data_IF_181164012613
#
_entry.id   IF_181164012613
#
_cell.length_a   1.000
_cell.length_b   1.000
_cell.length_c   1.000
_cell.angle_alpha   90.00
_cell.angle_beta   90.00
_cell.angle_gamma   90.00
#
_symmetry.space_group_name_H-M   'P 1'
#
loop_
_entity.id
_entity.type
_entity.pdbx_description
1 polymer ?
#
# COMPACT_ATOMS: atom_id res chain seq x y z
N UNK A 1 14.30 31.56 -27.32
CA UNK A 1 15.45 31.96 -25.94
C UNK A 1 16.58 31.95 -27.28
N UNK A 2 17.66 33.23 -26.07
CA UNK A 2 18.62 32.69 -26.88
C UNK A 2 19.77 32.41 -26.13
N UNK A 3 20.79 31.82 -26.47
CA UNK A 3 21.76 31.40 -25.86
C UNK A 3 22.29 32.08 -24.72
N UNK A 4 22.11 33.11 -24.51
CA UNK A 4 22.35 34.12 -23.20
C UNK A 4 21.82 34.04 -21.97
N UNK A 5 19.71 33.74 -22.23
CA UNK A 5 18.91 32.75 -21.10
C UNK A 5 19.64 31.79 -20.79
N UNK A 6 20.11 30.46 -21.32
CA UNK A 6 20.40 29.40 -20.68
C UNK A 6 21.78 29.19 -19.67
N UNK A 7 22.61 30.53 -20.54
CA UNK A 7 23.94 31.09 -19.48
C UNK A 7 23.48 31.67 -18.52
N UNK A 8 22.41 32.21 -18.03
CA UNK A 8 21.83 32.84 -17.19
C UNK A 8 21.49 31.86 -15.67
N UNK A 9 20.48 31.48 -16.44
CA UNK A 9 19.81 29.96 -15.77
C UNK A 9 21.10 28.73 -15.21
N UNK A 10 21.88 28.42 -15.69
CA UNK A 10 22.72 27.73 -15.50
C UNK A 10 23.73 28.46 -13.82
N UNK A 11 23.92 29.94 -14.43
CA UNK A 11 24.63 30.68 -13.34
C UNK A 11 24.08 30.90 -12.10
N UNK A 12 22.38 30.84 -12.51
CA UNK A 12 21.40 31.38 -11.12
C UNK A 12 21.19 29.92 -10.31
N UNK A 13 21.24 28.70 -10.75
CA UNK A 13 21.21 27.94 -10.42
C UNK A 13 22.87 27.45 -9.49
N UNK A 14 23.90 27.59 -9.74
CA UNK A 14 24.82 27.41 -9.65
C UNK A 14 25.17 28.26 -8.47
N UNK A 15 24.61 29.90 -8.62
CA UNK A 15 24.91 30.65 -7.29
C UNK A 15 23.99 30.46 -6.05
N UNK A 16 22.75 29.73 -6.29
CA UNK A 16 21.76 29.05 -5.29
C UNK A 16 21.90 28.05 -4.53
N UNK A 17 22.84 26.87 -5.11
CA UNK A 17 22.99 25.54 -4.27
C UNK A 17 23.75 25.99 -3.53
N UNK A 18 23.51 25.67 -2.20
CA UNK A 18 23.83 25.72 -0.92
C UNK A 18 23.58 26.54 0.01
N UNK A 19 22.85 27.44 -0.72
CA UNK A 19 22.33 28.87 -0.09
C UNK A 19 20.72 28.57 0.76
N UNK A 20 20.69 29.27 2.02
CA UNK A 20 19.38 29.46 2.55
C UNK A 20 18.32 29.80 1.55
N UNK A 21 17.03 29.30 1.29
CA UNK A 21 16.35 29.19 0.51
C UNK A 21 16.73 29.35 -1.02
N UNK A 22 17.93 28.32 -1.13
CA UNK A 22 18.29 28.95 -2.46
C UNK A 22 17.63 28.34 -3.58
N UNK A 23 16.39 26.93 -3.48
CA UNK A 23 15.79 26.34 -4.62
C UNK A 23 14.39 27.58 -5.04
N UNK A 24 13.79 28.40 -4.03
CA UNK A 24 12.97 29.62 -3.58
C UNK A 24 13.77 30.33 -4.71
N UNK A 25 14.55 31.09 -4.25
CA UNK A 25 15.12 32.13 -4.90
C UNK A 25 15.60 31.40 -6.45
N UNK A 26 16.16 30.52 -6.68
CA UNK A 26 16.75 30.02 -8.28
C UNK A 26 14.93 30.09 -9.47
N UNK A 27 14.01 29.36 -8.50
CA UNK A 27 12.92 29.37 -8.81
C UNK A 27 12.43 30.48 -10.01
N UNK A 28 12.45 31.92 -8.42
CA UNK A 28 11.69 33.26 -8.97
C UNK A 28 13.07 34.10 -9.74
N UNK A 29 13.96 33.70 -9.59
CA UNK A 29 14.85 34.21 -11.07
C UNK A 29 14.88 33.87 -12.29
N UNK A 30 15.07 32.55 -12.42
CA UNK A 30 14.20 31.75 -13.75
C UNK A 30 13.19 32.23 -14.30
N UNK A 31 12.26 31.70 -13.29
CA UNK A 31 10.81 32.28 -14.12
C UNK A 31 10.94 33.40 -14.64
N UNK A 32 10.92 34.82 -13.65
CA UNK A 32 10.83 35.76 -14.19
C UNK A 32 11.39 36.13 -15.67
N UNK A 33 12.84 35.38 -15.51
CA UNK A 33 13.47 35.51 -17.00
C UNK A 33 13.00 35.19 -17.80
N UNK A 34 12.23 33.75 -17.70
CA UNK A 34 11.61 33.15 -19.16
C UNK A 34 10.42 33.56 -19.32
N UNK A 35 9.72 34.05 -18.22
CA UNK A 35 8.21 34.57 -18.52
C UNK A 35 7.21 33.68 -18.18
N UNK A 36 7.54 32.48 -17.47
CA UNK A 36 7.24 31.07 -17.24
C UNK A 36 6.72 30.66 -15.85
N UNK A 37 5.68 29.87 -15.70
CA UNK A 37 4.86 29.67 -14.48
C UNK A 37 6.24 28.57 -13.90
N UNK A 38 6.95 28.21 -13.11
CA UNK A 38 8.08 27.35 -12.67
C UNK A 38 7.21 26.83 -11.11
N UNK A 39 7.49 25.10 -10.93
CA UNK A 39 6.59 24.81 -9.86
C UNK A 39 7.34 23.10 -9.87
N UNK A 40 7.67 23.34 -8.77
CA UNK A 40 8.51 22.10 -8.59
C UNK A 40 7.60 21.15 -6.72
N UNK A 41 7.12 19.90 -7.56
CA UNK A 41 6.45 19.02 -6.88
C UNK A 41 7.22 18.14 -5.85
N UNK A 42 6.58 17.67 -4.96
CA UNK A 42 7.15 15.97 -4.48
C UNK A 42 6.81 14.93 -5.39
N UNK A 43 7.38 13.50 -4.98
CA UNK A 43 6.57 12.38 -5.57
C UNK A 43 4.96 12.27 -5.58
N UNK A 44 4.25 13.02 -4.72
CA UNK A 44 2.77 13.24 -4.58
C UNK A 44 2.65 14.30 -5.42
N UNK A 45 2.43 14.93 -6.21
CA UNK A 45 2.15 16.37 -6.82
C UNK A 45 2.02 17.05 -5.82
N UNK A 46 2.29 17.34 -4.63
CA UNK A 46 2.07 18.35 -4.21
C UNK A 46 3.11 19.80 -3.66
N UNK A 47 3.16 21.02 -4.34
CA UNK A 47 3.60 21.71 -4.35
C UNK A 47 4.47 22.14 -3.48
N UNK A 48 5.78 22.12 -3.58
CA UNK A 48 6.52 22.59 -3.02
C UNK A 48 7.45 23.95 -2.82
N UNK A 49 7.53 24.46 -4.51
CA UNK A 49 7.98 25.52 -4.66
C UNK A 49 7.11 26.10 -5.49
N UNK A 50 7.03 27.15 -5.49
CA UNK A 50 6.30 27.42 -6.80
C UNK A 50 7.00 29.38 -7.42
N UNK A 51 6.61 29.97 -8.68
CA UNK A 51 6.91 30.78 -9.19
C UNK A 51 5.43 31.14 -10.32
N UNK A 52 4.53 31.47 -9.73
CA UNK A 52 3.11 32.00 -10.54
C UNK A 52 3.57 33.17 -11.61
N UNK A 53 4.38 33.46 -12.47
CA UNK A 53 4.20 34.41 -13.27
C UNK A 53 3.54 34.57 -14.11
N UNK A 54 2.57 33.57 -14.59
CA UNK A 54 0.94 33.66 -15.47
C UNK A 54 -0.24 33.48 -14.92
N UNK A 55 -0.31 34.19 -13.46
CA UNK A 55 -1.58 34.28 -12.40
C UNK A 55 -2.20 33.15 -12.42
N UNK A 56 -1.97 31.97 -12.72
CA UNK A 56 -2.37 30.23 -12.81
C UNK A 56 -3.47 30.34 -11.90
N UNK A 57 -2.92 30.24 -10.81
CA UNK A 57 -3.81 30.29 -9.19
C UNK A 57 -4.67 30.86 -8.95
N UNK A 58 -4.83 32.44 -9.55
CA UNK A 58 -6.00 33.19 -9.20
C UNK A 58 -6.87 32.96 -10.41
N UNK A 59 -7.19 32.19 -10.91
CA UNK A 59 -8.09 31.91 -12.03
C UNK A 59 -8.69 30.51 -11.46
N UNK A 60 -8.41 29.51 -10.73
CA UNK A 60 -9.20 28.42 -10.39
C UNK A 60 -9.17 27.86 -8.90
N UNK A 61 -10.14 27.59 -8.56
CA UNK A 61 -10.38 26.71 -6.78
C UNK A 61 -9.74 25.31 -6.54
N UNK A 62 -9.18 25.07 -8.25
CA UNK A 62 -8.12 23.47 -8.19
C UNK A 62 -7.04 23.38 -8.52
N UNK A 63 -6.15 24.41 -8.34
CA UNK A 63 -4.74 24.64 -9.26
C UNK A 63 -3.97 23.32 -8.69
N UNK A 64 -3.94 23.21 -7.56
CA UNK A 64 -3.00 22.24 -6.84
C UNK A 64 -3.46 20.88 -7.34
N UNK A 65 -4.82 20.54 -7.72
CA UNK A 65 -5.49 19.52 -7.71
C UNK A 65 -5.30 19.04 -9.47
N UNK A 66 -4.81 19.90 -9.93
CA UNK A 66 -4.53 20.01 -11.66
C UNK A 66 -2.92 19.86 -11.64
N UNK A 67 -2.22 20.73 -10.86
CA UNK A 67 -0.42 20.38 -10.91
C UNK A 67 -1.14 18.85 -10.28
N UNK A 68 -1.10 17.88 -9.51
CA UNK A 68 -1.80 16.89 -8.78
C UNK A 68 -1.64 15.59 -9.79
N UNK A 69 -2.98 16.14 -10.83
CA UNK A 69 -3.33 15.46 -12.05
C UNK A 69 -2.90 15.38 -12.82
N UNK A 70 -1.38 16.02 -13.30
CA UNK A 70 -0.71 16.12 -13.98
C UNK A 70 0.58 15.27 -13.69
N UNK A 71 1.00 15.26 -12.45
CA UNK A 71 2.29 14.48 -11.82
C UNK A 71 1.92 13.37 -11.98
N UNK A 72 1.09 12.74 -11.32
CA UNK A 72 0.43 11.32 -10.92
C UNK A 72 0.79 10.66 -12.29
N UNK A 73 -0.01 10.79 -13.53
CA UNK A 73 0.09 9.71 -14.38
C UNK A 73 1.71 10.07 -14.79
N UNK A 74 2.56 10.37 -14.74
CA UNK A 74 3.78 10.45 -15.36
C UNK A 74 4.73 9.58 -14.32
N UNK A 75 4.67 9.31 -13.01
CA UNK A 75 5.08 8.18 -12.50
C UNK A 75 6.11 7.60 -12.74
N UNK A 76 4.73 6.60 -13.33
CA UNK A 76 5.50 5.48 -14.22
C UNK A 76 5.83 5.37 -15.60
N UNK A 77 5.96 6.35 -16.46
CA UNK A 77 6.34 6.69 -17.47
C UNK A 77 7.61 7.53 -17.83
N UNK A 78 8.70 7.67 -16.90
CA UNK A 78 9.87 8.23 -17.16
C UNK A 78 9.89 9.21 -18.35
N UNK A 79 9.70 9.96 -19.03
CA UNK A 79 9.52 11.31 -19.78
C UNK A 79 8.82 11.22 -20.67
N UNK A 80 6.92 11.58 -20.32
CA UNK A 80 6.56 12.22 -21.43
C UNK A 80 6.12 13.61 -21.30
N UNK A 81 5.91 14.58 -22.39
CA UNK A 81 5.47 15.27 -22.56
C UNK A 81 3.87 15.28 -22.43
N UNK A 82 3.62 16.65 -21.65
CA UNK A 82 2.08 16.08 -21.20
C UNK A 82 1.43 17.62 -21.43
N UNK A 83 0.37 17.53 -22.37
CA UNK A 83 0.08 19.08 -23.26
C UNK A 83 -1.26 19.40 -22.32
N UNK A 84 -1.33 20.43 -21.12
CA UNK A 84 -1.70 20.67 -20.57
C UNK A 84 -3.52 21.92 -21.57
N UNK A 85 -4.36 20.78 -20.80
CA UNK A 85 -5.46 21.47 -21.76
C UNK A 85 -6.21 23.00 -20.81
N UNK A 86 -4.84 23.85 -20.01
CA UNK A 86 -4.84 25.01 -20.02
C UNK A 86 -4.41 25.83 -21.01
N UNK A 87 -4.59 27.05 -21.48
CA UNK A 87 -4.25 27.77 -22.32
C UNK A 87 -3.03 27.93 -22.11
N UNK A 88 -1.66 27.45 -21.48
CA UNK A 88 -0.37 27.45 -21.24
C UNK A 88 0.02 26.09 -21.83
N UNK A 89 1.13 26.01 -22.42
CA UNK A 89 2.26 24.65 -22.95
C UNK A 89 2.76 24.22 -21.69
N UNK A 90 2.82 22.75 -21.36
CA UNK A 90 3.96 22.57 -20.23
C UNK A 90 4.82 21.46 -20.72
N UNK A 91 6.09 21.84 -19.82
CA UNK A 91 7.36 21.05 -19.78
C UNK A 91 7.34 20.36 -18.38
N UNK A 92 7.59 19.03 -18.36
CA UNK A 92 7.66 18.63 -17.03
C UNK A 92 8.87 17.34 -16.72
N UNK A 93 9.50 17.43 -15.85
CA UNK A 93 10.64 16.25 -15.71
C UNK A 93 10.88 15.53 -14.30
N UNK A 94 11.25 14.38 -14.09
CA UNK A 94 11.58 14.02 -12.72
C UNK A 94 12.78 14.55 -12.41
N UNK A 95 12.75 14.77 -11.02
CA UNK A 95 14.23 15.37 -10.00
C UNK A 95 14.31 14.21 -9.70
N UNK A 96 15.60 13.34 -10.32
CA UNK A 96 16.05 12.04 -9.70
C UNK A 96 17.42 12.18 -8.85
N UNK A 97 17.39 11.64 -7.36
CA UNK A 97 18.19 11.46 -6.50
C UNK A 97 18.99 9.55 -6.17
N UNK A 98 20.32 9.60 -6.60
CA UNK A 98 20.70 7.99 -6.18
C UNK A 98 19.37 7.08 -7.30
N UNK A 99 19.18 7.65 -8.31
CA UNK A 99 18.31 6.60 -9.09
C UNK A 99 17.03 7.00 -8.65
N UNK A 100 16.21 7.40 -7.60
CA UNK A 100 15.06 7.55 -6.96
C UNK A 100 14.19 8.40 -7.40
N UNK A 101 13.28 8.76 -7.77
CA UNK A 101 12.48 9.62 -8.34
C UNK A 101 11.97 10.29 -7.13
N UNK A 102 12.54 12.11 -6.71
CA UNK A 102 12.37 12.23 -5.60
C UNK A 102 11.03 13.37 -5.40
N UNK A 103 10.92 13.83 -6.88
CA UNK A 103 9.55 14.93 -7.04
C UNK A 103 9.84 14.90 -8.87
N UNK A 104 9.03 16.45 -8.84
CA UNK A 104 8.99 16.90 -10.15
C UNK A 104 9.12 17.98 -10.79
N UNK A 105 10.11 19.09 -11.63
CA UNK A 105 10.06 20.33 -12.33
C UNK A 105 8.79 20.27 -13.19
N UNK A 106 8.28 21.20 -13.21
CA UNK A 106 7.04 21.95 -14.28
C UNK A 106 7.25 23.14 -14.89
N UNK A 107 7.23 23.12 -15.60
CA UNK A 107 7.27 24.59 -16.20
C UNK A 107 5.81 24.89 -16.92
N UNK A 108 4.88 26.12 -17.04
CA UNK A 108 4.02 25.78 -17.79
C UNK A 108 4.21 27.62 -18.65
N UNK A 109 3.81 27.75 -19.92
CA UNK A 109 4.38 28.96 -20.66
C UNK A 109 3.47 29.46 -21.64
N UNK A 110 3.27 30.51 -21.81
CA UNK A 110 2.22 30.93 -22.68
C UNK A 110 2.25 30.20 -24.36
N UNK A 111 1.15 29.31 -24.98
CA UNK A 111 1.57 28.88 -25.95
C UNK A 111 2.16 27.67 -26.32
N UNK A 112 2.44 27.04 -27.09
CA UNK A 112 3.00 25.68 -28.23
C UNK A 112 4.47 25.95 -28.21
N UNK A 113 4.81 27.61 -28.77
CA UNK A 113 5.69 27.34 -29.61
C UNK A 113 7.59 27.89 -28.56
N UNK A 114 7.09 28.07 -27.96
CA UNK A 114 8.63 27.80 -26.61
C UNK A 114 8.93 26.57 -25.82
N UNK A 115 8.20 24.76 -26.16
CA UNK A 115 8.87 23.81 -25.78
C UNK A 115 10.42 23.73 -25.66
N UNK A 116 11.08 23.57 -26.88
CA UNK A 116 11.91 23.63 -26.81
C UNK A 116 12.95 24.33 -25.81
N UNK A 117 12.79 25.12 -25.67
CA UNK A 117 13.98 26.47 -24.69
C UNK A 117 13.49 25.86 -23.39
N UNK A 118 11.82 25.45 -22.96
CA UNK A 118 11.94 25.41 -21.55
C UNK A 118 12.25 23.59 -21.47
N UNK A 119 12.23 23.14 -21.85
CA UNK A 119 13.46 21.80 -21.77
C UNK A 119 14.11 22.04 -21.11
N UNK A 120 15.01 22.76 -22.01
CA UNK A 120 16.81 22.62 -21.62
C UNK A 120 16.82 23.77 -20.18
N UNK A 121 15.51 24.10 -19.84
CA UNK A 121 15.43 25.15 -18.54
C UNK A 121 15.29 24.23 -17.70
N UNK A 122 14.17 23.07 -17.89
CA UNK A 122 14.00 22.42 -16.64
C UNK A 122 14.80 21.49 -16.20
N UNK A 123 15.55 21.00 -17.16
CA UNK A 123 16.57 19.77 -16.93
C UNK A 123 17.69 20.98 -15.87
N UNK A 124 18.28 22.21 -16.05
CA UNK A 124 18.77 23.02 -15.23
C UNK A 124 18.16 22.78 -13.84
N UNK A 125 17.20 23.22 -13.77
CA UNK A 125 16.43 23.05 -11.93
C UNK A 125 16.41 21.55 -11.44
N UNK A 126 15.92 20.46 -12.94
CA UNK A 126 16.25 18.92 -12.03
C UNK A 126 17.41 19.02 -11.14
N UNK A 127 18.39 19.21 -12.48
CA UNK A 127 20.00 18.79 -11.69
C UNK A 127 20.54 20.11 -10.40
N UNK A 128 19.91 20.84 -10.60
CA UNK A 128 20.01 22.23 -8.95
C UNK A 128 19.68 21.53 -7.81
N UNK A 129 18.56 21.09 -7.93
CA UNK A 129 17.48 20.86 -7.01
C UNK A 129 18.11 19.16 -6.81
N UNK A 130 17.51 18.49 -7.40
CA UNK A 130 18.84 17.04 -7.40
C UNK A 130 20.00 17.04 -6.24
N UNK A 131 21.10 18.06 -6.74
CA UNK A 131 21.90 18.59 -5.89
C UNK A 131 21.84 18.70 -4.37
N UNK A 132 20.80 19.96 -4.65
CA UNK A 132 20.24 20.57 -2.93
C UNK A 132 19.61 19.31 -2.22
N UNK A 133 19.07 18.89 -2.83
CA UNK A 133 18.28 17.60 -2.34
C UNK A 133 19.42 16.55 -1.32
N UNK A 134 19.90 16.21 -2.36
CA UNK A 134 21.43 15.15 -1.98
C UNK A 134 22.33 15.84 -1.22
N UNK A 135 22.46 17.35 -0.61
CA UNK A 135 23.20 18.11 0.53
C UNK A 135 22.55 17.95 1.35
N UNK A 136 20.94 18.46 1.57
CA UNK A 136 20.26 18.77 2.33
C UNK A 136 18.85 18.06 2.68
N UNK A 137 19.25 16.57 3.10
CA UNK A 137 18.90 15.74 3.19
C UNK A 137 17.55 15.93 4.14
N UNK A 138 17.79 17.09 5.01
CA UNK A 138 17.66 17.32 6.59
C UNK A 138 16.47 18.66 6.63
N UNK A 139 16.20 19.51 5.76
CA UNK A 139 15.86 20.85 5.64
C UNK A 139 15.07 20.86 4.62
N UNK A 140 14.98 21.25 3.38
CA UNK A 140 14.66 21.74 2.15
C UNK A 140 12.55 21.63 2.13
N UNK A 141 12.68 20.35 2.45
CA UNK A 141 10.96 20.06 1.92
C UNK A 141 9.83 19.99 3.11
N UNK A 142 10.29 20.98 4.14
CA UNK A 142 9.15 20.56 4.99
C UNK A 142 8.12 21.29 5.27
N UNK A 143 6.89 20.97 4.41
CA UNK A 143 5.10 21.27 4.76
C UNK A 143 4.92 20.29 5.78
N UNK A 144 3.99 20.29 6.19
CA UNK A 144 2.96 19.58 7.42
C UNK A 144 2.82 18.32 7.01
N UNK A 145 2.80 18.22 5.08
CA UNK A 145 2.69 17.25 4.89
C UNK A 145 3.28 16.38 4.45
N UNK A 146 4.78 17.05 4.80
CA UNK A 146 5.98 16.10 4.80
C UNK A 146 6.47 15.63 5.83
N UNK A 147 6.19 16.62 7.21
CA UNK A 147 6.70 15.96 8.30
C UNK A 147 5.61 14.80 8.83
N UNK A 148 4.39 14.38 8.30
CA UNK A 148 3.80 13.36 7.83
C UNK A 148 4.17 12.19 7.14
N UNK A 149 4.99 12.47 6.45
CA UNK A 149 5.22 11.32 5.43
C UNK A 149 6.79 10.68 5.83
N UNK A 150 7.40 11.86 6.18
CA UNK A 150 8.61 11.55 7.31
C UNK A 150 8.40 10.55 8.27
N UNK A 151 7.19 10.78 9.00
CA UNK A 151 6.58 9.96 10.15
C UNK A 151 5.89 8.49 9.72
N UNK A 152 5.34 8.79 8.30
CA UNK A 152 4.91 7.30 7.72
C UNK A 152 6.13 6.57 7.34
N UNK A 153 7.27 7.04 6.52
CA UNK A 153 8.60 6.32 6.38
C UNK A 153 8.75 5.44 7.18
N UNK A 154 9.50 6.46 8.63
CA UNK A 154 9.80 5.61 9.56
C UNK A 154 9.21 4.86 10.36
N UNK A 155 8.01 5.07 10.38
CA UNK A 155 6.64 4.49 11.27
C UNK A 155 6.42 2.93 10.40
N UNK A 156 6.02 2.97 8.97
CA UNK A 156 5.64 2.46 8.15
C UNK A 156 7.27 1.78 7.21
N UNK A 157 7.85 2.40 6.57
CA UNK A 157 9.38 1.55 6.41
C UNK A 157 9.64 1.27 6.78
N UNK A 158 9.96 1.18 8.39
CA UNK A 158 10.97 0.98 9.22
C UNK A 158 12.51 1.17 9.11
N UNK A 159 12.85 2.34 8.73
CA UNK A 159 13.77 2.83 8.88
C UNK A 159 14.47 3.14 9.63
N UNK A 160 14.77 2.60 10.45
CA UNK A 160 15.35 3.24 11.95
C UNK A 160 16.91 4.07 11.46
N UNK A 161 17.85 3.96 9.93
CA UNK A 161 18.38 5.12 10.03
C UNK A 161 18.30 5.99 9.46
N UNK A 162 17.38 7.40 10.05
CA UNK A 162 17.90 8.58 9.23
C UNK A 162 19.20 8.99 10.00
N UNK A 163 19.71 9.82 9.08
CA UNK A 163 20.96 9.59 9.55
C UNK A 163 21.09 11.07 10.09
N UNK A 164 22.09 11.20 11.27
CA UNK A 164 21.95 12.11 12.56
C UNK A 164 21.35 13.30 12.97
N UNK A 165 20.65 13.90 11.45
CA UNK A 165 20.35 15.17 11.04
C UNK A 165 18.34 15.28 11.71
N UNK A 166 18.32 14.43 11.59
CA UNK A 166 16.19 14.62 12.55
C UNK A 166 15.93 14.19 13.51
N UNK A 167 16.52 15.15 14.55
CA UNK A 167 16.24 15.07 15.83
C UNK A 167 14.72 15.52 16.12
N UNK A 168 14.10 14.75 15.16
CA UNK A 168 12.35 14.87 15.72
C UNK A 168 12.37 14.80 17.03
N UNK A 169 11.88 15.91 17.76
CA UNK A 169 12.05 15.23 19.23
C UNK A 169 10.47 14.83 19.22
N UNK A 170 10.34 13.69 20.36
CA UNK A 170 9.93 13.06 20.75
C UNK A 170 8.16 13.58 20.77
N UNK A 171 8.32 14.84 21.12
CA UNK A 171 6.52 15.57 21.22
C UNK A 171 6.20 15.23 19.45
N UNK A 172 6.82 15.73 18.48
CA UNK A 172 6.02 15.87 17.54
C UNK A 172 5.44 14.72 16.86
N UNK A 173 6.27 13.45 16.90
CA UNK A 173 5.90 11.93 16.75
C UNK A 173 4.69 11.86 17.28
N UNK A 174 4.42 12.13 18.41
CA UNK A 174 3.19 12.14 19.72
C UNK A 174 2.31 12.60 18.92
N UNK A 175 1.79 13.71 18.39
CA UNK A 175 0.74 14.50 17.39
C UNK A 175 0.34 13.52 16.20
N UNK A 176 1.08 13.00 15.85
CA UNK A 176 0.59 11.89 14.45
C UNK A 176 0.41 10.70 14.72
N UNK A 177 0.80 10.31 16.21
CA UNK A 177 0.44 8.76 16.52
C UNK A 177 -0.51 8.62 17.91
N UNK A 178 -2.03 8.84 17.03
CA UNK A 178 -3.03 8.99 18.34
C UNK A 178 -3.30 7.88 18.37
N UNK A 179 -3.51 7.10 19.29
CA UNK A 179 -3.99 5.70 19.98
C UNK A 179 -5.48 5.12 19.15
N UNK A 180 -5.91 3.63 19.02
CA UNK A 180 -6.34 3.58 18.30
C UNK A 180 -5.77 3.21 16.61
N UNK A 181 -5.26 2.02 16.62
CA UNK A 181 -4.42 2.34 14.97
C UNK A 181 -5.31 1.04 14.36
N UNK A 182 -5.57 1.20 13.03
CA UNK A 182 -5.92 0.34 11.68
C UNK A 182 -4.65 0.24 10.94
N UNK A 183 -4.40 -1.00 10.91
CA UNK A 183 -3.46 -0.69 9.37
C UNK A 183 -4.48 -1.35 8.03
N UNK A 184 -4.00 -0.86 6.61
CA UNK A 184 -4.49 -1.39 5.67
C UNK A 184 -3.22 -1.67 4.52
N UNK A 185 -3.01 -2.34 3.46
CA UNK A 185 -2.39 -2.74 2.27
C UNK A 185 -3.35 -2.94 1.48
N UNK A 186 -2.86 -2.19 0.49
CA UNK A 186 -3.16 -1.76 -1.05
C UNK A 186 -2.17 -2.56 -1.67
N UNK A 187 -2.66 -3.65 -2.76
CA UNK A 187 -1.75 -4.00 -3.67
C UNK A 187 -2.16 -3.70 -4.75
N UNK A 188 -0.93 -3.67 -5.69
CA UNK A 188 -1.90 -3.43 -7.54
C UNK A 188 -0.73 -4.43 -8.26
N UNK A 189 -1.40 -5.20 -9.13
CA UNK A 189 -0.66 -6.40 -9.62
C UNK A 189 -0.24 -5.61 -11.52
N UNK A 190 -0.57 -4.49 -12.09
CA UNK A 190 -0.79 -3.62 -12.62
C UNK A 190 0.50 -3.38 -12.97
N UNK A 191 1.30 -2.96 -14.23
CA UNK A 191 2.58 -2.69 -14.44
C UNK A 191 2.94 -1.33 -14.23
N UNK A 192 1.68 -0.81 -13.84
CA UNK A 192 1.34 0.63 -13.91
C UNK A 192 0.46 1.09 -12.33
N UNK A 193 1.38 0.48 -11.50
CA UNK A 193 1.02 0.55 -10.14
C UNK A 193 1.06 1.68 -9.38
N UNK A 194 2.41 2.73 -9.44
CA UNK A 194 2.60 3.87 -8.90
C UNK A 194 1.47 4.72 -8.92
N UNK A 195 1.18 4.71 -10.07
CA UNK A 195 0.13 6.40 -10.27
C UNK A 195 -0.99 6.07 -9.93
N UNK A 196 -2.06 4.36 -9.66
CA UNK A 196 -3.07 3.85 -9.47
C UNK A 196 -2.99 3.54 -7.71
N UNK A 197 -1.99 3.40 -7.28
CA UNK A 197 -1.44 3.36 -5.95
C UNK A 197 -1.44 4.63 -5.35
N UNK A 198 -1.34 5.93 -5.74
CA UNK A 198 -1.16 7.41 -5.69
C UNK A 198 -2.73 7.55 -5.70
N UNK A 199 -3.47 7.67 -6.71
CA UNK A 199 -4.69 8.02 -7.06
C UNK A 199 -5.57 7.42 -5.92
N UNK A 200 -5.57 5.88 -5.66
CA UNK A 200 -6.13 5.82 -4.15
C UNK A 200 -5.43 6.12 -2.91
N UNK A 201 -4.10 6.42 -2.60
CA UNK A 201 -3.59 7.38 -1.49
C UNK A 201 -4.60 8.79 -1.45
N UNK A 202 -4.53 9.52 -2.65
CA UNK A 202 -5.39 10.46 -2.29
C UNK A 202 -6.50 10.75 -2.49
N UNK A 203 -7.34 9.86 -2.94
CA UNK A 203 -9.03 9.42 -2.32
C UNK A 203 -8.90 9.11 -0.92
N UNK A 204 -8.36 8.72 -0.27
CA UNK A 204 -8.44 7.67 1.05
C UNK A 204 -8.17 9.13 1.64
N UNK A 205 -7.04 10.13 1.66
CA UNK A 205 -6.90 11.14 2.00
C UNK A 205 -7.28 12.32 1.87
N UNK A 206 -8.33 12.20 1.03
CA UNK A 206 -9.73 13.44 1.15
C UNK A 206 -10.47 13.44 1.82
N UNK A 207 -10.79 12.10 2.55
CA UNK A 207 -11.83 11.37 3.55
C UNK A 207 -10.96 11.64 5.32
N UNK A 208 -9.78 11.25 4.64
CA UNK A 208 -8.98 10.75 5.96
C UNK A 208 -7.65 11.73 6.11
N UNK A 209 -7.28 13.20 6.04
CA UNK A 209 -6.53 14.10 6.64
C UNK A 209 -5.03 13.43 7.36
N UNK A 210 -5.71 12.70 8.69
CA UNK A 210 -4.68 12.12 9.32
C UNK A 210 -3.95 11.12 8.93
N UNK A 211 -4.39 10.36 8.06
CA UNK A 211 -4.06 9.38 7.61
C UNK A 211 -2.42 9.35 6.92
N UNK A 212 -1.84 7.99 8.15
CA UNK A 212 -0.28 7.91 7.54
C UNK A 212 -0.03 6.99 6.43
N UNK A 213 0.78 7.10 5.81
CA UNK A 213 0.95 6.63 4.38
C UNK A 213 2.24 5.92 3.85
N UNK A 214 2.33 4.84 3.60
CA UNK A 214 3.91 4.46 2.87
C UNK A 214 4.00 3.52 1.39
N UNK A 215 4.04 4.05 0.58
CA UNK A 215 4.70 3.24 -0.71
C UNK A 215 5.62 2.82 -0.71
N UNK A 216 6.31 1.16 -1.28
CA UNK A 216 6.81 0.72 -1.13
C UNK A 216 6.59 -0.65 -2.29
N UNK A 217 7.12 -0.19 -3.54
CA UNK A 217 7.21 -1.28 -4.89
C UNK A 217 5.39 -1.24 -5.23
N UNK A 218 5.03 -2.44 -5.25
CA UNK A 218 3.73 -2.44 -5.72
C UNK A 218 2.57 -2.32 -5.09
N UNK A 219 2.98 -1.92 -3.33
CA UNK A 219 2.17 -1.62 -1.96
C UNK A 219 1.94 -0.50 -1.95
N UNK A 220 0.62 0.05 -1.48
CA UNK A 220 0.79 1.26 -0.67
C UNK A 220 0.10 0.28 0.77
N UNK A 221 1.11 1.00 2.04
CA UNK A 221 0.57 0.78 3.61
C UNK A 221 0.18 2.14 3.80
N UNK A 222 -1.47 1.85 4.71
CA UNK A 222 -2.20 2.94 5.07
C UNK A 222 -2.01 2.71 7.01
N UNK A 223 -1.74 3.66 7.57
CA UNK A 223 -2.36 3.63 9.29
C UNK A 223 -2.97 4.54 9.54
N UNK A 224 -4.03 4.15 9.83
CA UNK A 224 -5.11 5.56 10.37
C UNK A 224 -4.97 5.28 11.92
N UNK A 225 -5.11 6.56 12.38
CA UNK A 225 -4.99 6.63 13.56
C UNK A 225 -6.15 7.62 14.49
N UNK A 226 -6.57 7.31 15.95
CA UNK A 226 -7.36 7.78 16.53
C UNK A 226 -8.78 7.03 16.37
N UNK A 227 -8.85 5.64 15.58
CA UNK A 227 -10.09 4.85 15.31
C UNK A 227 -10.63 4.21 16.88
N UNK A 228 -12.45 4.36 15.96
CA UNK A 228 -12.52 3.77 17.20
C UNK A 228 -13.95 3.25 16.25
N UNK A 229 -13.77 2.84 15.09
CA UNK A 229 -14.92 1.85 14.41
C UNK A 229 -14.10 1.55 12.98
N UNK A 230 -13.50 0.30 13.42
CA UNK A 230 -12.79 -0.70 12.62
C UNK A 230 -13.79 -1.49 11.57
N UNK A 231 -15.05 -1.70 11.44
CA UNK A 231 -15.94 -2.03 10.70
C UNK A 231 -16.18 -0.77 9.40
N UNK A 232 -16.36 0.08 9.97
CA UNK A 232 -16.33 1.42 8.94
C UNK A 232 -15.63 1.87 7.91
N UNK A 233 -13.98 1.43 8.56
CA UNK A 233 -12.67 1.82 8.05
C UNK A 233 -12.74 0.99 7.01
N UNK A 234 -13.08 -0.42 7.56
CA UNK A 234 -12.75 -1.65 6.61
C UNK A 234 -13.92 -1.63 5.42
N UNK A 235 -15.20 -1.70 5.73
CA UNK A 235 -15.88 -1.00 4.24
C UNK A 235 -16.14 -0.01 3.46
N UNK A 236 -15.23 1.32 3.80
CA UNK A 236 -14.56 2.17 2.83
C UNK A 236 -13.64 1.74 1.92
N UNK A 237 -12.79 0.75 2.87
CA UNK A 237 -11.40 0.43 2.07
C UNK A 237 -11.77 -0.53 1.10
N UNK A 238 -12.93 -1.30 1.16
CA UNK A 238 -13.56 -2.54 0.59
C UNK A 238 -14.21 -2.09 -1.15
N UNK A 239 -15.01 -0.71 -0.49
CA UNK A 239 -15.37 -0.29 -1.72
C UNK A 239 -14.52 0.73 -2.50
N UNK A 240 -12.97 1.07 -2.23
CA UNK A 240 -12.30 1.53 -2.41
C UNK A 240 -11.49 1.15 -3.31
N UNK A 241 -11.32 -0.49 -3.08
CA UNK A 241 -10.39 -1.74 -3.57
C UNK A 241 -11.64 -2.14 -4.97
N UNK A 242 -12.73 -2.57 -4.43
CA UNK A 242 -13.50 -2.86 -5.86
C UNK A 242 -13.78 -1.69 -6.76
N UNK A 243 -13.74 -0.22 -6.66
CA UNK A 243 -14.14 1.18 -7.73
C UNK A 243 -12.33 1.29 -8.28
N UNK A 244 -11.00 0.23 -7.95
CA UNK A 244 -10.12 0.60 -8.35
C UNK A 244 -9.24 -0.95 -9.11
N UNK A 245 -10.28 -1.70 -8.90
CA UNK A 245 -9.74 -3.16 -9.14
C UNK A 245 -8.68 -3.79 -8.10
N UNK A 246 -7.96 -3.47 -7.43
CA UNK A 246 -7.50 -3.53 -6.38
C UNK A 246 -7.18 -4.64 -5.14
N UNK A 247 -6.13 -5.31 -4.92
CA UNK A 247 -6.20 -6.07 -3.80
C UNK A 247 -6.41 -5.29 -1.98
N UNK A 248 -6.85 -5.51 -1.30
CA UNK A 248 -6.97 -4.74 -0.21
C UNK A 248 -6.78 -6.19 1.05
N UNK A 249 -6.48 -5.48 1.97
CA UNK A 249 -6.04 -6.37 3.42
C UNK A 249 -6.01 -5.68 4.31
N UNK A 250 -7.41 -5.44 5.28
CA UNK A 250 -7.23 -4.96 7.01
C UNK A 250 -7.24 -5.31 7.72
N UNK A 251 -6.34 -4.98 8.51
CA UNK A 251 -6.03 -5.49 10.24
C UNK A 251 -7.12 -5.06 11.28
N UNK A 252 -6.82 -5.66 12.45
CA UNK A 252 -7.56 -5.56 13.41
C UNK A 252 -7.20 -4.04 14.04
N UNK A 253 -7.73 -3.65 14.75
CA UNK A 253 -7.44 -2.19 15.65
C UNK A 253 -6.61 -2.51 16.61
N UNK A 254 -5.81 -1.53 17.06
CA UNK A 254 -5.12 -2.21 18.27
C UNK A 254 -4.38 -0.23 18.43
N UNK A 255 -3.94 -0.39 20.18
CA UNK A 255 -3.61 0.50 20.95
C UNK A 255 -2.24 1.27 21.04
N UNK A 256 -1.39 0.10 21.08
CA UNK A 256 0.09 0.26 20.95
C UNK A 256 0.85 0.16 19.77
N UNK A 257 1.47 1.87 19.90
CA UNK A 257 2.70 2.16 18.90
C UNK A 257 3.37 1.10 18.55
N UNK A 258 4.25 0.42 19.38
CA UNK A 258 5.70 -0.48 19.39
C UNK A 258 4.48 -1.56 18.69
N UNK A 259 3.85 -1.88 18.76
CA UNK A 259 2.90 -3.05 17.57
C UNK A 259 3.35 -2.95 16.07
N UNK A 260 3.24 -1.28 15.49
CA UNK A 260 2.75 -0.86 14.33
C UNK A 260 3.29 -1.87 13.40
N UNK A 261 4.68 -2.20 13.88
CA UNK A 261 5.74 -2.96 12.67
C UNK A 261 5.59 -4.32 12.66
N UNK A 262 5.38 -4.77 13.76
CA UNK A 262 4.78 -6.70 13.50
C UNK A 262 3.98 -6.71 13.20
N UNK A 263 3.14 -5.89 13.22
CA UNK A 263 1.08 -5.99 12.83
C UNK A 263 1.02 -5.74 11.69
N UNK A 264 1.91 -4.88 11.33
CA UNK A 264 2.92 -4.59 9.41
C UNK A 264 3.16 -5.86 8.47
N UNK A 265 4.12 -6.43 9.25
CA UNK A 265 4.73 -7.71 9.13
C UNK A 265 3.84 -8.84 8.56
N UNK A 266 2.81 -9.18 10.22
CA UNK A 266 1.81 -10.27 9.91
C UNK A 266 0.77 -9.65 9.06
N UNK A 267 0.64 -8.64 8.70
CA UNK A 267 -0.38 -8.43 7.89
C UNK A 267 -0.40 -8.68 6.01
N UNK A 268 1.17 -8.43 6.23
CA UNK A 268 1.63 -9.08 4.61
C UNK A 268 1.63 -10.10 4.67
N UNK A 269 2.07 -11.34 5.25
CA UNK A 269 1.41 -12.64 5.87
C UNK A 269 0.13 -12.84 5.20
N UNK A 270 -0.78 -11.89 5.84
CA UNK A 270 -2.32 -12.52 5.75
C UNK A 270 -2.76 -12.02 4.57
N UNK A 271 -2.06 -11.35 3.65
CA UNK A 271 -2.72 -10.98 2.36
C UNK A 271 -1.97 -11.74 1.39
N UNK A 272 -0.39 -12.34 1.64
CA UNK A 272 -0.28 -13.27 1.17
C UNK A 272 -0.87 -14.84 1.17
N UNK A 273 -0.83 -14.79 2.47
CA UNK A 273 -2.28 -16.41 2.70
C UNK A 273 -3.59 -16.14 2.36
N UNK A 274 -3.91 -15.08 2.46
CA UNK A 274 -5.59 -15.03 1.66
C UNK A 274 -5.28 -14.61 -0.08
N UNK A 275 -4.60 -14.22 -0.62
CA UNK A 275 -4.13 -14.34 -1.97
C UNK A 275 -3.79 -16.01 -2.20
N UNK A 276 -3.29 -17.09 -1.91
CA UNK A 276 -3.00 -18.16 -2.34
C UNK A 276 -4.37 -18.81 -1.55
N UNK A 277 -5.23 -18.86 -0.74
CA UNK A 277 -6.26 -19.64 -0.42
C UNK A 277 -7.37 -19.42 -0.84
N UNK A 278 -7.49 -17.84 -1.50
CA UNK A 278 -8.34 -17.26 -2.43
C UNK A 278 -8.19 -16.37 -3.48
N UNK A 279 -7.69 -16.93 -4.70
CA UNK A 279 -7.22 -16.07 -5.36
C UNK A 279 -7.83 -15.26 -6.20
N UNK A 280 -9.42 -15.45 -6.16
CA UNK A 280 -10.45 -14.56 -6.70
C UNK A 280 -10.81 -13.39 -5.81
N UNK A 281 -10.50 -13.67 -4.72
CA UNK A 281 -10.42 -12.66 -3.46
C UNK A 281 -9.95 -11.07 -3.26
N UNK A 282 -10.58 -10.10 -3.91
CA UNK A 282 -9.78 -8.91 -3.80
C UNK A 282 -9.90 -8.18 -2.09
N UNK A 283 -10.76 -8.89 -1.07
CA UNK A 283 -10.57 -8.31 0.05
C UNK A 283 -10.40 -9.05 0.81
N UNK A 284 -9.36 -8.65 2.08
CA UNK A 284 -9.07 -9.55 2.63
C UNK A 284 -9.10 -9.03 4.56
N UNK A 285 -9.53 -9.71 5.71
CA UNK A 285 -9.59 -9.11 6.55
C UNK A 285 -8.47 -10.47 7.67
N UNK A 286 -7.36 -9.79 8.18
CA UNK A 286 -6.81 -10.23 9.79
C UNK A 286 -7.39 -11.34 10.07
N UNK A 287 -8.76 -11.04 10.79
CA UNK A 287 -9.62 -11.81 11.88
C UNK A 287 -10.06 -13.21 11.18
N UNK A 288 -10.02 -13.08 9.31
CA UNK A 288 -10.50 -14.30 8.45
C UNK A 288 -9.56 -15.30 7.85
N UNK A 289 -8.57 -14.87 8.27
CA UNK A 289 -7.18 -15.50 7.64
C UNK A 289 -6.39 -15.78 9.09
N UNK A 290 -6.36 -15.41 10.07
CA UNK A 290 -5.24 -15.49 11.24
C UNK A 290 -4.75 -16.91 11.37
N UNK A 291 -5.69 -17.77 11.59
CA UNK A 291 -5.00 -18.58 11.85
C UNK A 291 -4.78 -20.18 10.50
N UNK A 292 -4.63 -19.40 9.42
CA UNK A 292 -4.41 -19.98 8.07
C UNK A 292 -3.15 -19.41 8.25
N UNK A 293 -2.65 -18.25 8.54
CA UNK A 293 -1.48 -17.12 8.51
C UNK A 293 -0.27 -17.82 9.11
N UNK A 294 -1.07 -17.95 10.20
CA UNK A 294 0.27 -18.99 11.60
C UNK A 294 0.58 -20.25 10.99
N UNK A 295 -0.45 -20.94 11.03
CA UNK A 295 -0.21 -22.14 10.20
C UNK A 295 0.98 -22.15 9.07
N UNK A 296 0.75 -21.52 8.42
CA UNK A 296 1.45 -20.45 7.09
C UNK A 296 2.78 -20.10 7.12
N UNK A 297 3.06 -20.08 8.03
CA UNK A 297 4.36 -19.27 8.80
C UNK A 297 5.56 -20.92 9.64
N UNK A 298 4.34 -21.26 10.30
CA UNK A 298 5.00 -22.57 11.16
C UNK A 298 5.44 -23.34 9.82
N UNK A 299 4.95 -23.74 8.72
CA UNK A 299 5.18 -25.28 7.99
C UNK A 299 6.83 -23.98 7.35
N UNK A 300 6.39 -22.89 6.82
CA UNK A 300 7.97 -22.16 6.07
C UNK A 300 9.52 -22.40 6.78
N UNK A 301 8.97 -22.61 7.72
CA UNK A 301 9.97 -22.65 9.49
C UNK A 301 10.53 -24.41 9.35
N UNK A 302 9.77 -25.47 8.26
CA UNK A 302 9.59 -26.51 8.29
C UNK A 302 9.82 -27.27 10.15
N UNK A 303 8.91 -26.89 10.72
CA UNK A 303 9.17 -27.29 11.80
C UNK A 303 7.48 -28.06 12.10
N UNK A 304 7.28 -28.35 11.26
CA UNK A 304 5.38 -28.95 11.34
C UNK A 304 5.36 -30.14 10.31
N UNK A 305 6.67 -30.46 9.63
CA UNK A 305 6.03 -31.58 8.50
C UNK A 305 6.20 -33.16 9.56
N UNK A 306 4.92 -33.48 9.44
CA UNK A 306 4.77 -34.66 10.43
C UNK A 306 3.72 -34.85 11.10
N UNK A 307 3.42 -33.31 11.93
CA UNK A 307 1.66 -33.11 12.55
C UNK A 307 0.84 -33.39 11.67
N UNK A 308 0.65 -34.36 11.03
CA UNK A 308 -0.58 -34.69 10.45
C UNK A 308 -1.80 -35.83 11.11
N UNK A 309 -3.21 -35.15 11.48
CA UNK A 309 -3.77 -36.31 12.26
C UNK A 309 -4.28 -37.14 11.43
N UNK A 310 -3.69 -38.55 11.38
CA UNK A 310 -4.21 -39.31 10.63
C UNK A 310 -6.04 -39.76 10.62
N UNK A 311 -6.47 -39.19 11.74
CA UNK A 311 -7.88 -39.20 11.53
C UNK A 311 -8.38 -38.55 10.18
N UNK A 312 -8.17 -37.74 9.97
CA UNK A 312 -7.98 -36.69 8.98
C UNK A 312 -8.28 -37.46 7.95
N UNK A 313 -6.80 -38.27 7.29
CA UNK A 313 -7.17 -38.98 6.28
C UNK A 313 -7.91 -40.35 6.17
N UNK A 314 -8.22 -40.71 7.33
CA UNK A 314 -9.11 -41.85 7.33
C UNK A 314 -10.74 -40.91 7.37
N UNK A 315 -10.87 -39.68 7.54
CA UNK A 315 -11.79 -39.64 7.12
C UNK A 315 -12.34 -39.15 5.83
N UNK A 316 -11.11 -38.77 5.16
CA UNK A 316 -11.44 -38.51 3.67
C UNK A 316 -11.29 -39.76 2.75
N UNK A 317 -10.39 -40.44 3.21
CA UNK A 317 -10.87 -41.93 2.63
C UNK A 317 -11.93 -42.54 2.88
N UNK A 318 -12.79 -42.31 3.63
CA UNK A 318 -13.76 -42.40 4.04
C UNK A 318 -15.09 -41.89 3.32
N UNK A 319 -14.57 -41.09 3.00
CA UNK A 319 -15.59 -40.09 2.39
C UNK A 319 -15.45 -40.57 0.62
N UNK A 320 -14.76 -40.92 0.31
CA UNK A 320 -13.77 -41.01 -1.21
C UNK A 320 -14.46 -42.63 -1.31
N UNK A 321 -14.75 -43.33 -0.48
CA UNK A 321 -15.12 -45.00 -0.39
C UNK A 321 -16.69 -45.49 -0.30
N UNK A 322 -17.66 -43.86 0.32
CA UNK A 322 -18.36 -44.05 0.94
C UNK A 322 -19.78 -43.21 0.11
N UNK A 323 -19.18 -41.97 -0.73
CA UNK A 323 -19.76 -40.87 -0.68
C UNK A 323 -20.17 -39.77 -0.21
N UNK A 324 -19.67 -40.52 0.91
CA UNK A 324 -19.74 -39.27 2.41
C UNK A 324 -19.86 -37.68 2.36
N UNK A 325 -19.89 -36.79 3.27
CA UNK A 325 -19.10 -35.26 3.00
C UNK A 325 -19.14 -35.30 4.46
N UNK A 326 -18.39 -36.19 5.30
CA UNK A 326 -17.91 -36.40 6.41
C UNK A 326 -16.99 -34.97 7.13
N UNK A 327 -15.79 -35.18 6.20
CA UNK A 327 -14.75 -34.29 5.91
C UNK A 327 -15.01 -32.81 6.19
N UNK A 328 -15.96 -32.44 5.19
CA UNK A 328 -16.78 -31.01 5.16
C UNK A 328 -17.70 -30.62 6.03
N UNK A 329 -18.58 -31.88 6.79
CA UNK A 329 -19.10 -31.95 8.25
C UNK A 329 -18.28 -31.32 9.21
N UNK A 330 -16.97 -32.21 9.50
CA UNK A 330 -16.40 -31.90 10.83
C UNK A 330 -15.82 -30.49 10.54
N UNK A 331 -15.19 -30.24 9.30
CA UNK A 331 -14.86 -28.68 8.83
C UNK A 331 -16.05 -27.98 9.28
N UNK A 332 -16.90 -27.99 8.93
CA UNK A 332 -17.94 -26.66 8.63
C UNK A 332 -18.46 -26.72 10.58
N UNK A 333 -18.42 -27.73 11.30
CA UNK A 333 -18.78 -27.90 12.75
C UNK A 333 -17.38 -26.87 13.54
N UNK A 334 -16.58 -27.20 13.31
CA UNK A 334 -15.39 -26.69 14.03
C UNK A 334 -14.87 -25.32 13.56
N UNK A 335 -14.99 -24.85 12.29
CA UNK A 335 -14.92 -23.54 11.95
C UNK A 335 -16.58 -22.40 12.50
N UNK A 336 -17.60 -23.33 12.83
CA UNK A 336 -18.88 -22.57 13.44
C UNK A 336 -18.71 -22.62 14.89
N UNK A 337 -17.78 -22.74 15.40
CA UNK A 337 -17.18 -23.04 16.85
C UNK A 337 -18.37 -23.81 17.49
N UNK A 338 -18.30 -24.99 17.23
CA UNK A 338 -18.73 -26.44 17.58
C UNK A 338 -20.21 -26.06 17.49
N UNK A 339 -20.78 -25.04 16.51
CA UNK A 339 -22.34 -24.85 16.89
C UNK A 339 -22.57 -25.95 15.84
N UNK A 340 -23.63 -26.96 16.11
CA UNK A 340 -24.08 -27.69 15.02
C UNK A 340 -25.07 -27.20 14.13
N UNK A 341 -26.03 -26.47 14.93
CA UNK A 341 -27.30 -25.40 13.74
C UNK A 341 -26.84 -24.33 12.79
N UNK A 342 -25.38 -23.77 13.21
CA UNK A 342 -24.79 -22.85 12.24
C UNK A 342 -23.91 -23.64 11.21
N UNK A 343 -23.35 -24.90 11.56
CA UNK A 343 -22.57 -25.57 10.42
C UNK A 343 -23.86 -26.35 9.75
N UNK A 344 -24.88 -26.75 10.15
CA UNK A 344 -26.33 -27.55 9.23
C UNK A 344 -26.78 -26.42 8.29
N UNK A 345 -27.02 -25.03 8.40
CA UNK A 345 -27.25 -24.00 7.69
C UNK A 345 -25.97 -24.04 6.81
N UNK A 346 -24.97 -23.95 7.22
CA UNK A 346 -23.68 -23.56 5.70
C UNK A 346 -23.88 -24.66 5.11
N UNK A 347 -23.94 -25.65 5.13
CA UNK A 347 -24.27 -26.91 4.98
C UNK A 347 -25.45 -27.36 3.77
N UNK A 348 -26.09 -26.32 3.95
CA UNK A 348 -27.90 -26.19 3.79
C UNK A 348 -28.26 -27.90 4.06
N UNK A 349 -28.12 -28.85 4.72
CA UNK A 349 -28.29 -29.48 5.88
C UNK A 349 -29.26 -29.63 6.97
N UNK A 350 -30.63 -30.67 6.98
CA UNK A 350 -31.39 -30.34 8.29
C UNK A 350 -30.25 -30.54 9.58
N UNK A 351 -30.74 -29.65 10.33
CA UNK A 351 -29.63 -30.11 11.62
C UNK A 351 -29.85 -31.85 12.65
N UNK A 352 -30.56 -32.18 11.93
CA UNK A 352 -30.46 -33.66 12.43
C UNK A 352 -29.18 -35.00 11.55
N UNK A 353 -29.56 -34.33 9.98
CA UNK A 353 -28.75 -35.14 9.68
C UNK A 353 -26.94 -34.21 9.76
N UNK A 354 -27.07 -33.46 10.55
CA UNK A 354 -25.63 -32.73 11.17
C UNK A 354 -25.07 -33.79 12.20
N UNK A 355 -25.94 -33.71 12.74
CA UNK A 355 -25.88 -34.45 14.07
C UNK A 355 -25.52 -35.94 13.87
N UNK A 356 -26.14 -36.75 12.91
CA UNK A 356 -25.73 -38.17 12.93
C UNK A 356 -24.78 -38.20 11.52
N UNK A 357 -24.31 -37.09 10.99
CA UNK A 357 -22.89 -37.02 10.71
C UNK A 357 -21.88 -36.83 11.75
N UNK A 358 -22.20 -36.18 12.42
CA UNK A 358 -20.86 -35.76 13.81
C UNK A 358 -21.28 -37.06 14.72
N UNK A 359 -22.21 -37.95 15.06
CA UNK A 359 -21.83 -39.20 15.03
C UNK A 359 -21.23 -40.26 14.76
N UNK A 360 -21.38 -39.78 13.44
CA UNK A 360 -20.47 -41.03 12.67
C UNK A 360 -19.09 -41.20 13.02
N UNK A 361 -18.97 -39.72 12.98
CA UNK A 361 -17.81 -39.38 12.53
C UNK A 361 -16.59 -39.70 14.14
N UNK A 362 -17.35 -39.11 14.67
CA UNK A 362 -17.16 -39.56 16.46
C UNK A 362 -16.89 -41.21 16.58
N UNK A 363 -17.41 -42.47 15.68
CA UNK A 363 -17.53 -43.43 16.32
C UNK A 363 -16.75 -43.77 14.99
N UNK A 364 -16.05 -43.67 13.76
CA UNK A 364 -14.87 -43.50 12.87
C UNK A 364 -13.76 -43.25 13.82
N UNK A 365 -13.41 -41.66 14.24
CA UNK A 365 -12.48 -41.57 14.72
C UNK A 365 -11.74 -42.06 16.31
N UNK A 366 -13.29 -42.52 16.56
CA UNK A 366 -12.94 -43.08 18.23
C UNK A 366 -12.24 -41.78 18.66
N UNK A 367 -12.87 -40.88 18.88
CA UNK A 367 -12.53 -39.09 19.10
C UNK A 367 -14.27 -38.78 19.96
N UNK A 368 -13.58 -37.60 20.87
CA UNK A 368 -14.82 -37.29 21.70
C UNK A 368 -14.91 -35.20 21.28
N UNK A 369 -15.60 -35.12 19.98
CA UNK A 369 -15.42 -34.06 19.28
C UNK A 369 -16.06 -32.74 20.41
N UNK A 370 -16.63 -32.61 21.62
CA UNK A 370 -16.91 -32.22 22.63
C UNK A 370 -16.27 -31.52 23.74
N UNK A 371 -14.65 -32.92 23.60
CA UNK A 371 -13.50 -32.08 23.86
C UNK A 371 -13.01 -30.62 23.44
N UNK A 372 -12.34 -29.79 23.79
CA UNK A 372 -12.40 -28.78 23.20
C UNK A 372 -10.47 -28.50 22.44
N UNK A 373 -9.61 -29.48 23.26
CA UNK A 373 -8.41 -29.53 22.79
C UNK A 373 -8.47 -30.56 21.92
N UNK A 374 -9.21 -31.72 21.30
CA UNK A 374 -9.73 -32.37 20.33
C UNK A 374 -9.94 -31.35 19.06
N UNK A 375 -11.00 -30.65 19.60
CA UNK A 375 -11.41 -30.32 18.27
C UNK A 375 -10.48 -28.77 18.22
N UNK A 376 -9.93 -28.33 18.87
CA UNK A 376 -8.66 -27.17 18.29
C UNK A 376 -7.57 -27.68 17.81
N UNK A 377 -7.22 -28.99 17.84
CA UNK A 377 -5.79 -29.56 17.08
C UNK A 377 -6.92 -30.33 15.98
N UNK A 378 -7.67 -30.95 15.61
CA UNK A 378 -8.25 -31.36 14.49
C UNK A 378 -8.27 -30.07 13.40
N UNK A 379 -8.83 -28.98 14.00
CA UNK A 379 -8.69 -27.31 13.31
C UNK A 379 -7.75 -27.06 12.75
N UNK A 380 -6.99 -27.01 13.66
CA UNK A 380 -5.14 -26.56 13.03
C UNK A 380 -5.16 -27.61 12.46
N UNK A 381 -4.81 -28.64 12.15
CA UNK A 381 -4.65 -29.86 11.72
C UNK A 381 -5.41 -29.94 10.57
N UNK A 382 -6.95 -29.41 10.31
CA UNK A 382 -7.31 -29.40 8.82
C UNK A 382 -6.67 -28.29 7.82
N UNK A 383 -6.71 -27.21 8.47
CA UNK A 383 -5.92 -25.63 7.64
C UNK A 383 -4.96 -26.11 7.33
N UNK A 384 -3.56 -26.73 7.81
CA UNK A 384 -2.37 -27.32 7.84
C UNK A 384 -2.85 -27.95 6.46
N UNK A 385 -3.61 -29.24 6.15
CA UNK A 385 -3.58 -30.02 5.38
C UNK A 385 -4.22 -29.12 4.04
N UNK A 386 -5.06 -28.47 4.17
CA UNK A 386 -5.44 -27.34 3.16
C UNK A 386 -4.66 -26.63 2.65
N UNK A 387 -3.96 -26.53 2.87
CA UNK A 387 -2.16 -25.10 3.11
C UNK A 387 -1.79 -25.92 2.19
N UNK A 388 -1.24 -27.03 2.82
CA UNK A 388 -0.18 -28.00 1.85
C UNK A 388 -1.43 -28.71 0.32
N UNK A 389 -2.35 -29.14 0.26
CA UNK A 389 -3.06 -29.88 -0.62
C UNK A 389 -3.19 -28.28 -1.73
N UNK A 390 -3.32 -27.00 -1.48
CA UNK A 390 -3.30 -26.21 -2.19
C UNK A 390 -1.64 -25.16 -2.81
N UNK A 391 -0.59 -25.84 -1.78
CA UNK A 391 0.59 -25.63 -2.57
C UNK A 391 0.93 -27.03 -3.36
N UNK A 392 0.75 -28.02 -3.27
CA UNK A 392 0.85 -29.30 -4.29
C UNK A 392 -0.04 -28.95 -5.86
N UNK A 393 -0.97 -28.48 -5.54
CA UNK A 393 -2.00 -27.97 -7.00
C UNK A 393 -1.26 -26.69 -7.81
N UNK A 394 -0.51 -25.97 -7.12
CA UNK A 394 0.48 -25.15 -8.09
C UNK A 394 1.52 -25.75 -8.61
N UNK A 395 2.54 -26.19 -7.79
CA UNK A 395 3.25 -27.28 -8.47
C UNK A 395 2.96 -28.03 -9.74
N UNK A 396 1.98 -29.29 -9.66
CA UNK A 396 1.69 -29.85 -10.37
C UNK A 396 1.08 -28.70 -12.03
N UNK A 397 0.84 -27.41 -11.76
CA UNK A 397 0.07 -26.50 -12.95
C UNK A 397 1.17 -26.20 -13.60
N UNK A 398 2.36 -25.65 -13.08
CA UNK A 398 3.62 -25.25 -13.29
C UNK A 398 4.14 -26.06 -13.86
N UNK A 399 4.08 -27.48 -13.20
CA UNK A 399 4.82 -28.24 -14.38
C UNK A 399 4.37 -28.92 -15.83
N UNK A 400 2.84 -28.99 -16.13
CA UNK A 400 2.62 -29.31 -16.86
C UNK A 400 2.37 -28.06 -18.53
N UNK A 401 3.15 -26.84 -18.05
CA UNK A 401 3.75 -25.49 -18.75
C UNK A 401 4.91 -25.75 -19.39
N UNK A 402 5.97 -26.78 -18.89
CA UNK A 402 7.32 -26.85 -19.32
C UNK A 402 7.15 -28.26 -20.20
#
# INVERSE_FOLDING_TARGET
MDSKDLGFCYRVAFECIGKENGIERMIHEIARRIGATVIITNIYGEIVSECDILHLRNEKENFDRKIRNLVLPNLDSGNKEVDFKLSAGSVMRPIEVKHNVEGFAVILFPGHEEKENCTEVVNVIVKAVAIELERHKDRAWCSISMERQIVSEIVLGGKHEIGEGIHMKEKKEQSYLIPGFLLGIVRCTDHKHLGKLQSIRNQIYEKDQELLSYLSGDKLYLLFTGRKEEQKTAEFLREVGQAFGVRICVGSLFSDKEEIVSRKKFLERVMQTGTKMDPCKDFFREKEYFLETICSYMMAENEFQGYYCEELERLRKEDVQKGTEFYESLKQYLLSGNNVGMAAKKLFVHRNTMIYRLQKINELLKINLNEPDTARMLLISMVLQELIDKSNKKVDEEGDLR
#
